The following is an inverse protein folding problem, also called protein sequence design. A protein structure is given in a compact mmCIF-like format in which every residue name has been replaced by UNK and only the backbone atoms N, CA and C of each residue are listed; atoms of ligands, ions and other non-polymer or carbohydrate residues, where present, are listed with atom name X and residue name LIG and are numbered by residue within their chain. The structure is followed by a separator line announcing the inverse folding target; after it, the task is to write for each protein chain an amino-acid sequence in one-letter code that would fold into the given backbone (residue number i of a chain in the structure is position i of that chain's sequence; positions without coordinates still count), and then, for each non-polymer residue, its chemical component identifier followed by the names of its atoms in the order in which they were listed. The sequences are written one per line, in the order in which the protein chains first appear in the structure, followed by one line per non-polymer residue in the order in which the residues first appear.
data_IF_746564992536
#
_entry.id   IF_746564992536
#
_cell.length_a   1.000
_cell.length_b   1.000
_cell.length_c   1.000
_cell.angle_alpha   90.00
_cell.angle_beta   90.00
_cell.angle_gamma   90.00
#
_symmetry.space_group_name_H-M   'P 1'
#
loop_
_entity.id
_entity.type
_entity.pdbx_description
1 polymer ?
#
# COMPACT_ATOMS: atom_id res chain seq x y z
N UNK A 1 24.26 12.55 -71.55
CA UNK A 1 25.94 12.14 -72.36
C UNK A 1 25.78 10.70 -71.85
N UNK A 2 25.59 9.95 -73.13
CA UNK A 2 26.68 8.11 -72.98
C UNK A 2 25.24 7.93 -71.85
N UNK A 3 24.49 6.85 -72.79
CA UNK A 3 24.19 5.94 -73.74
C UNK A 3 25.65 4.78 -73.56
N UNK A 4 25.14 3.60 -73.85
CA UNK A 4 25.63 2.49 -74.22
C UNK A 4 25.89 1.31 -73.31
N UNK A 5 25.78 -0.28 -73.44
CA UNK A 5 25.24 -1.25 -74.30
C UNK A 5 24.87 -2.29 -73.89
N UNK A 6 23.89 -2.66 -73.98
CA UNK A 6 23.81 -4.39 -74.02
C UNK A 6 24.64 -5.05 -74.87
N UNK A 7 25.32 -6.36 -73.96
CA UNK A 7 25.38 -7.37 -75.46
C UNK A 7 25.30 -8.56 -74.32
N UNK A 8 24.50 -9.57 -75.32
CA UNK A 8 23.84 -11.30 -74.88
C UNK A 8 25.11 -12.17 -75.27
N UNK A 9 26.06 -13.29 -74.80
CA UNK A 9 25.97 -14.18 -75.58
C UNK A 9 25.71 -15.23 -74.39
N UNK A 10 24.93 -16.30 -74.48
CA UNK A 10 24.70 -18.18 -74.29
C UNK A 10 25.72 -18.54 -75.63
N UNK A 11 26.79 -19.83 -75.01
CA UNK A 11 26.10 -20.94 -74.34
C UNK A 11 27.45 -21.71 -74.53
N UNK A 12 28.25 -22.41 -73.07
CA UNK A 12 28.75 -23.81 -73.43
C UNK A 12 28.63 -24.77 -71.93
N UNK A 13 27.51 -25.75 -72.35
CA UNK A 13 27.79 -26.92 -71.24
C UNK A 13 29.15 -27.76 -71.75
N UNK A 14 30.27 -27.95 -70.74
CA UNK A 14 30.88 -28.44 -70.60
C UNK A 14 31.12 -29.29 -69.09
N UNK A 15 30.43 -30.90 -68.73
CA UNK A 15 30.13 -31.02 -67.47
C UNK A 15 32.02 -31.51 -66.02
N UNK A 16 32.04 -31.43 -65.06
CA UNK A 16 32.75 -31.99 -64.55
C UNK A 16 31.97 -32.84 -63.17
N UNK A 17 32.02 -33.91 -62.93
CA UNK A 17 31.55 -34.28 -61.70
C UNK A 17 33.12 -34.27 -60.49
N UNK A 18 32.05 -33.82 -60.04
CA UNK A 18 32.56 -33.10 -58.26
C UNK A 18 31.90 -34.33 -57.38
N UNK A 19 32.60 -34.95 -56.57
CA UNK A 19 31.90 -35.84 -55.24
C UNK A 19 31.36 -34.71 -54.18
N UNK A 20 30.95 -34.05 -53.92
CA UNK A 20 30.06 -33.84 -52.76
C UNK A 20 30.58 -34.69 -51.58
N UNK A 21 31.72 -34.68 -50.94
CA UNK A 21 32.25 -35.18 -49.62
C UNK A 21 31.26 -34.74 -48.36
N UNK A 22 30.20 -35.11 -47.91
CA UNK A 22 29.42 -34.45 -46.58
C UNK A 22 30.45 -35.09 -45.62
N UNK A 23 31.13 -33.59 -45.39
CA UNK A 23 31.34 -33.29 -43.79
C UNK A 23 30.38 -33.39 -42.78
N UNK A 24 30.42 -34.80 -42.02
CA UNK A 24 29.60 -34.73 -40.76
C UNK A 24 30.94 -34.29 -39.74
N UNK A 25 30.05 -32.87 -39.11
CA UNK A 25 30.87 -32.10 -38.47
C UNK A 25 30.28 -32.52 -36.74
N UNK A 26 30.53 -33.66 -36.38
CA UNK A 26 30.66 -33.97 -34.96
C UNK A 26 31.04 -32.98 -33.83
N UNK A 27 29.87 -32.35 -33.63
CA UNK A 27 30.39 -31.23 -32.57
C UNK A 27 30.14 -32.32 -31.05
N UNK A 28 31.76 -32.50 -30.01
CA UNK A 28 30.82 -33.13 -28.94
C UNK A 28 30.19 -32.27 -28.32
N UNK A 29 29.26 -33.00 -27.35
CA UNK A 29 28.38 -32.46 -26.15
C UNK A 29 29.44 -32.42 -25.36
N UNK A 30 30.03 -31.02 -25.30
CA UNK A 30 30.35 -30.51 -23.71
C UNK A 30 29.36 -31.13 -22.70
N UNK A 31 29.61 -32.18 -21.70
CA UNK A 31 28.74 -32.49 -20.72
C UNK A 31 28.80 -31.43 -19.67
N UNK A 32 28.52 -30.10 -19.52
CA UNK A 32 28.64 -29.27 -18.30
C UNK A 32 28.35 -29.70 -17.04
N UNK A 33 30.19 -29.93 -16.90
CA UNK A 33 30.10 -30.77 -15.33
C UNK A 33 29.62 -29.68 -14.29
N UNK A 34 28.18 -29.69 -13.68
CA UNK A 34 27.52 -29.16 -12.34
C UNK A 34 28.58 -28.34 -11.56
N UNK A 35 29.33 -27.44 -11.49
CA UNK A 35 29.85 -26.43 -10.83
C UNK A 35 29.62 -26.33 -9.11
N UNK A 36 28.45 -27.34 -8.45
CA UNK A 36 27.63 -27.39 -7.14
C UNK A 36 27.77 -28.19 -7.07
N UNK A 37 28.06 -28.67 -5.30
CA UNK A 37 28.36 -29.58 -5.13
C UNK A 37 27.04 -30.58 -4.50
N UNK A 38 27.15 -31.39 -4.72
CA UNK A 38 25.87 -32.83 -4.57
C UNK A 38 25.24 -32.48 -3.52
N UNK A 39 25.54 -31.99 -1.77
CA UNK A 39 24.67 -31.95 -1.32
C UNK A 39 24.33 -31.13 -1.14
N UNK A 40 24.16 -29.88 -1.60
CA UNK A 40 22.85 -28.90 -2.10
C UNK A 40 22.27 -29.33 -3.44
N UNK A 41 21.28 -30.41 -2.89
CA UNK A 41 21.13 -30.74 -4.42
C UNK A 41 20.09 -29.43 -4.90
N UNK A 42 20.29 -29.12 -6.12
CA UNK A 42 20.37 -28.13 -7.19
C UNK A 42 19.38 -27.84 -7.41
N UNK A 43 18.34 -27.24 -6.20
CA UNK A 43 17.49 -26.08 -6.20
C UNK A 43 18.14 -25.19 -5.58
N UNK A 44 18.20 -23.66 -6.41
CA UNK A 44 18.69 -22.32 -4.83
C UNK A 44 17.52 -22.81 -3.67
N UNK A 45 18.63 -23.09 -2.81
CA UNK A 45 17.91 -22.81 -1.18
C UNK A 45 17.66 -21.88 -0.92
N UNK A 46 16.27 -21.34 -0.66
CA UNK A 46 16.23 -20.35 -0.12
C UNK A 46 16.84 -19.80 0.94
N UNK A 47 16.89 -18.98 0.94
CA UNK A 47 18.12 -17.90 2.71
C UNK A 47 16.18 -17.74 3.41
N UNK A 48 16.63 -17.83 4.57
CA UNK A 48 16.06 -17.75 5.67
C UNK A 48 16.49 -16.70 6.09
N UNK A 49 15.26 -15.84 6.66
CA UNK A 49 15.17 -14.71 7.47
C UNK A 49 14.40 -14.41 8.06
N UNK A 50 14.94 -14.23 9.64
CA UNK A 50 14.05 -14.20 11.28
C UNK A 50 14.08 -12.26 10.96
N UNK A 51 12.80 -11.78 11.43
CA UNK A 51 12.20 -10.83 12.00
C UNK A 51 12.16 -10.77 13.05
N UNK A 52 12.77 -10.31 14.15
CA UNK A 52 12.46 -9.96 15.78
C UNK A 52 12.52 -8.45 15.97
N UNK A 53 10.88 -7.87 15.72
CA UNK A 53 11.17 -6.54 15.69
C UNK A 53 10.84 -5.91 17.27
N UNK A 54 11.55 -5.36 17.59
CA UNK A 54 11.20 -4.88 19.06
C UNK A 54 10.20 -3.38 19.21
N UNK A 55 8.85 -3.75 18.73
CA UNK A 55 8.16 -2.49 18.65
C UNK A 55 7.78 -2.31 20.16
N UNK A 56 8.71 -0.84 21.04
CA UNK A 56 8.33 -0.48 21.99
C UNK A 56 7.09 0.38 22.16
N UNK A 57 6.27 0.32 23.21
CA UNK A 57 5.34 1.70 23.19
C UNK A 57 6.16 3.04 23.25
N UNK A 58 5.90 3.82 22.65
CA UNK A 58 4.33 4.45 22.22
C UNK A 58 4.37 4.24 20.46
N UNK A 59 5.46 3.40 19.77
CA UNK A 59 5.86 3.70 18.00
C UNK A 59 4.82 2.86 17.48
N UNK A 60 3.79 2.11 17.75
CA UNK A 60 2.95 1.87 17.32
C UNK A 60 1.53 2.55 17.03
N UNK A 61 1.42 3.30 17.93
CA UNK A 61 0.03 4.44 18.08
C UNK A 61 0.70 5.81 17.73
N UNK A 62 1.52 6.39 17.58
CA UNK A 62 2.09 7.81 17.28
C UNK A 62 1.91 7.78 16.39
N UNK A 63 1.82 9.42 15.98
CA UNK A 63 1.86 10.08 14.95
C UNK A 63 2.52 9.88 13.65
N UNK A 64 2.70 9.56 12.58
CA UNK A 64 4.17 9.13 11.35
C UNK A 64 4.25 10.64 11.25
N UNK A 65 3.45 11.57 10.89
CA UNK A 65 3.48 12.90 9.99
C UNK A 65 4.03 13.98 11.00
N UNK A 66 5.19 14.28 11.26
CA UNK A 66 5.43 15.45 12.24
C UNK A 66 5.04 16.81 11.59
N UNK A 67 4.63 17.74 12.95
CA UNK A 67 4.84 19.37 11.87
C UNK A 67 3.44 19.66 11.36
N UNK A 68 2.90 20.68 11.21
CA UNK A 68 2.06 21.32 10.40
C UNK A 68 1.47 20.85 8.96
N UNK A 69 0.21 21.18 8.72
CA UNK A 69 0.00 20.26 7.07
C UNK A 69 0.83 21.73 5.91
N UNK A 70 0.85 21.13 4.98
CA UNK A 70 1.05 22.36 3.62
C UNK A 70 0.93 21.49 2.59
N UNK A 71 0.51 21.71 1.40
CA UNK A 71 0.18 21.14 0.32
C UNK A 71 1.96 21.20 -0.61
N UNK A 72 3.14 22.07 0.30
CA UNK A 72 4.53 21.81 0.02
C UNK A 72 4.99 20.73 0.53
N UNK A 73 4.72 20.28 1.07
CA UNK A 73 5.27 18.91 2.15
C UNK A 73 4.55 17.63 1.55
N UNK A 74 5.02 16.64 0.72
CA UNK A 74 4.39 15.41 0.88
C UNK A 74 4.33 14.63 1.83
N UNK A 75 3.52 13.81 2.69
CA UNK A 75 3.02 13.20 3.73
C UNK A 75 3.06 11.29 3.47
N UNK A 76 3.50 10.97 4.07
CA UNK A 76 3.98 9.20 3.66
C UNK A 76 2.65 8.99 4.43
N UNK A 77 1.89 7.98 3.89
CA UNK A 77 0.54 6.91 4.28
C UNK A 77 0.21 6.39 2.86
N UNK A 78 -0.88 5.27 2.92
CA UNK A 78 -1.89 4.80 2.07
C UNK A 78 -2.01 5.43 1.10
N UNK A 79 -2.31 6.66 1.36
CA UNK A 79 -3.40 7.32 0.25
C UNK A 79 -2.44 7.68 -1.02
N UNK A 80 -2.51 7.90 -1.71
CA UNK A 80 -1.74 8.18 -2.98
C UNK A 80 -1.78 10.18 -2.82
N UNK A 81 -0.75 10.88 -2.39
CA UNK A 81 -0.59 12.59 -2.18
C UNK A 81 -0.73 13.03 -3.37
N UNK A 82 -0.63 12.19 -4.78
CA UNK A 82 -1.24 13.10 -5.90
C UNK A 82 -2.81 13.01 -6.71
N UNK A 83 -3.74 12.20 -5.58
CA UNK A 83 -4.87 12.10 -5.81
C UNK A 83 -5.76 12.94 -5.29
N UNK A 84 -7.32 12.26 -5.23
CA UNK A 84 -8.28 13.02 -4.72
C UNK A 84 -9.43 12.38 -4.59
N UNK A 85 -10.09 12.08 -3.60
CA UNK A 85 -10.70 11.17 -3.36
C UNK A 85 -11.78 11.52 -2.76
N UNK A 86 -13.00 11.10 -2.92
CA UNK A 86 -14.42 11.11 -2.33
C UNK A 86 -14.64 10.31 -1.31
N UNK A 87 -15.53 10.52 -0.35
CA UNK A 87 -15.95 9.27 0.91
C UNK A 87 -17.20 8.31 0.31
N UNK A 88 -16.99 7.31 0.21
CA UNK A 88 -17.86 6.68 0.03
C UNK A 88 -18.40 5.86 1.28
N UNK A 89 -19.97 6.36 1.75
CA UNK A 89 -20.53 6.00 2.68
C UNK A 89 -21.59 4.82 2.71
N UNK A 90 -21.41 4.07 3.76
CA UNK A 90 -22.71 2.65 3.43
C UNK A 90 -23.16 2.80 4.84
N UNK A 91 -24.31 2.26 4.96
CA UNK A 91 -24.98 1.53 6.41
C UNK A 91 -24.39 0.85 7.26
N UNK A 92 -23.43 -0.08 6.45
CA UNK A 92 -22.63 -1.02 6.90
C UNK A 92 -21.18 -0.48 6.77
N UNK A 93 -20.58 -0.02 8.35
CA UNK A 93 -18.93 0.23 8.59
C UNK A 93 -17.78 -0.04 7.69
N UNK A 94 -17.84 -1.36 7.55
CA UNK A 94 -17.23 -2.05 6.70
C UNK A 94 -16.50 -1.79 5.32
N UNK A 95 -18.05 -1.24 4.59
CA UNK A 95 -18.09 -1.03 3.11
C UNK A 95 -17.84 0.85 3.26
N UNK A 96 -17.56 1.56 3.96
CA UNK A 96 -16.83 2.30 4.69
C UNK A 96 -15.62 2.68 3.81
N UNK A 97 -15.21 3.49 2.50
CA UNK A 97 -13.95 4.01 2.49
C UNK A 97 -13.84 5.02 1.28
N UNK A 98 -12.70 5.51 1.39
CA UNK A 98 -12.34 6.55 0.54
C UNK A 98 -11.80 6.18 -1.09
N UNK A 99 -12.27 6.82 -2.05
CA UNK A 99 -12.37 6.32 -3.49
C UNK A 99 -11.56 7.02 -4.31
N UNK A 100 -10.50 6.65 -5.12
CA UNK A 100 -9.69 7.94 -5.98
C UNK A 100 -10.75 8.69 -6.96
N UNK A 101 -11.09 9.71 -7.55
CA UNK A 101 -11.90 10.54 -8.29
C UNK A 101 -10.81 10.97 -9.22
N UNK A 102 -10.09 11.86 -9.46
CA UNK A 102 -9.26 12.56 -10.01
C UNK A 102 -8.07 12.96 -9.84
N UNK A 103 -7.15 13.52 -10.54
CA UNK A 103 -5.40 13.87 -10.00
C UNK A 103 -5.41 15.17 -9.23
N UNK A 104 -4.92 15.65 -8.43
CA UNK A 104 -4.87 16.18 -7.39
C UNK A 104 -4.01 17.74 -7.98
N UNK A 105 -4.42 18.75 -8.15
CA UNK A 105 -3.95 20.32 -8.75
C UNK A 105 -3.31 20.59 -7.87
N UNK A 106 -2.91 22.21 -8.37
CA UNK A 106 -1.94 23.27 -7.30
C UNK A 106 -0.70 22.73 -7.68
N UNK A 107 0.13 23.96 -7.35
CA UNK A 107 1.88 24.28 -7.53
C UNK A 107 2.63 22.72 -7.37
N UNK A 108 1.75 21.63 -6.35
CA UNK A 108 2.61 20.92 -5.93
C UNK A 108 1.59 19.66 -6.12
N UNK A 109 0.81 19.63 -6.55
CA UNK A 109 -0.15 18.48 -7.01
C UNK A 109 -0.55 17.62 -5.84
N UNK A 110 -1.08 18.83 -5.22
CA UNK A 110 -1.38 18.09 -3.62
C UNK A 110 -3.12 18.91 -3.08
N UNK A 111 -3.32 19.40 -4.24
CA UNK A 111 -4.63 20.32 -4.09
C UNK A 111 -5.77 20.03 -4.68
N UNK A 112 -6.95 19.65 -4.11
CA UNK A 112 -8.03 18.92 -4.28
C UNK A 112 -9.71 20.38 -3.86
N UNK A 113 -10.09 20.75 -4.85
CA UNK A 113 -11.32 20.75 -5.02
C UNK A 113 -12.67 20.46 -4.82
N UNK A 114 -13.52 20.37 -3.22
CA UNK A 114 -14.30 19.19 -3.43
C UNK A 114 -14.67 18.11 -3.52
N UNK A 115 -13.17 17.87 -3.28
CA UNK A 115 -12.67 15.97 -2.90
C UNK A 115 -11.36 16.13 -1.53
N UNK A 116 -11.30 15.33 -0.94
CA UNK A 116 -10.31 14.91 -0.06
C UNK A 116 -8.79 14.64 -0.58
N UNK A 117 -7.85 15.61 -0.28
CA UNK A 117 -6.63 15.52 -0.88
C UNK A 117 -5.88 14.11 -0.04
N UNK A 118 -5.13 13.23 -0.87
CA UNK A 118 -4.69 12.02 -0.40
C UNK A 118 -3.38 12.56 0.18
N UNK A 119 -2.54 14.31 0.41
CA UNK A 119 -1.78 14.45 0.77
C UNK A 119 -2.03 14.92 2.38
N UNK A 120 -3.42 15.08 3.00
CA UNK A 120 -4.44 15.67 3.59
C UNK A 120 -4.70 14.55 4.50
N UNK A 121 -4.83 13.54 3.81
CA UNK A 121 -5.32 11.79 4.57
C UNK A 121 -3.96 11.66 5.78
N UNK A 122 -3.19 11.23 4.41
CA UNK A 122 -1.49 11.03 4.81
C UNK A 122 -1.44 11.49 6.12
N UNK A 123 -1.37 13.07 6.33
CA UNK A 123 -0.66 13.86 7.13
C UNK A 123 -1.63 13.51 8.58
N UNK A 124 -3.30 13.64 8.09
CA UNK A 124 -4.19 13.16 9.34
C UNK A 124 -4.18 12.31 9.83
N UNK A 125 -4.28 11.11 9.54
CA UNK A 125 -4.61 9.77 10.23
C UNK A 125 -3.22 8.81 10.04
N UNK A 126 -2.31 9.33 9.66
CA UNK A 126 -1.38 7.88 9.23
C UNK A 126 -0.73 7.93 10.82
N UNK A 127 -0.71 6.44 11.74
CA UNK A 127 -0.20 6.13 12.36
C UNK A 127 1.73 5.69 11.83
N UNK A 128 2.49 5.74 12.75
CA UNK A 128 3.94 5.54 12.77
C UNK A 128 3.78 3.89 12.31
N UNK A 129 3.05 2.81 12.89
CA UNK A 129 2.97 1.53 12.04
C UNK A 129 2.82 1.15 10.80
N UNK A 130 1.91 1.91 10.35
CA UNK A 130 1.41 2.27 8.68
C UNK A 130 2.61 1.75 7.56
N UNK A 131 3.63 3.31 7.39
CA UNK A 131 4.43 3.20 6.69
C UNK A 131 5.41 1.87 6.86
N UNK A 132 5.41 1.01 7.72
CA UNK A 132 6.21 -0.76 7.58
C UNK A 132 5.35 -1.10 7.13
N UNK A 133 4.25 -1.33 7.31
CA UNK A 133 3.13 -2.56 6.79
C UNK A 133 3.01 -2.08 5.33
N UNK A 134 2.83 -1.12 4.98
CA UNK A 134 3.20 -0.24 3.41
C UNK A 134 4.48 -1.07 2.64
N UNK A 135 5.66 -0.78 3.36
CA UNK A 135 6.90 -1.33 3.02
C UNK A 135 6.98 -2.84 3.01
N UNK A 136 6.39 -3.18 3.98
CA UNK A 136 6.98 -4.52 4.58
C UNK A 136 5.99 -5.94 3.58
N UNK A 137 4.64 -5.26 3.76
CA UNK A 137 3.84 -5.97 3.38
C UNK A 137 2.57 -5.88 2.40
N UNK A 138 2.89 -4.45 1.27
CA UNK A 138 1.56 -3.73 1.09
C UNK A 138 0.77 -3.44 1.78
N UNK A 139 0.32 -3.06 3.14
CA UNK A 139 -0.35 -2.72 3.71
C UNK A 139 -1.23 -3.59 4.45
N UNK A 140 -2.21 -3.33 5.19
CA UNK A 140 -3.28 -3.93 5.93
C UNK A 140 -4.74 -4.02 5.40
N UNK A 141 -4.77 -5.13 4.01
CA UNK A 141 -6.07 -5.11 3.06
C UNK A 141 -7.03 -5.79 3.88
N UNK A 142 -8.23 -5.08 4.30
CA UNK A 142 -9.50 -5.14 4.77
C UNK A 142 -10.53 -5.96 3.95
N UNK A 143 -10.15 -5.37 2.51
CA UNK A 143 -10.86 -6.21 1.53
C UNK A 143 -9.74 -6.35 0.39
N UNK A 144 -10.00 -7.95 -0.19
CA UNK A 144 -8.90 -8.10 -1.23
C UNK A 144 -10.00 -8.66 -2.32
N UNK A 145 -10.60 -8.38 -3.05
CA UNK A 145 -11.03 -9.51 -3.88
C UNK A 145 -10.27 -9.02 -5.57
N UNK A 146 -11.04 -9.76 -7.07
CA UNK A 146 -9.98 -9.53 -7.45
C UNK A 146 -9.70 -8.82 -8.38
N UNK A 147 -10.57 -7.43 -8.28
CA UNK A 147 -10.17 -5.90 -9.17
C UNK A 147 -10.71 -5.07 -8.11
N UNK A 148 -10.80 -5.06 -6.80
CA UNK A 148 -10.73 -4.54 -5.63
C UNK A 148 -9.90 -4.86 -4.52
N UNK A 149 -9.11 -4.03 -4.22
CA UNK A 149 -8.43 -3.57 -2.57
C UNK A 149 -8.54 -2.59 -2.14
N UNK A 150 -9.01 -2.52 -0.81
CA UNK A 150 -8.68 -1.35 0.21
C UNK A 150 -7.75 -1.45 1.42
N UNK A 151 -6.96 -0.92 1.76
CA UNK A 151 -5.91 -0.67 2.90
C UNK A 151 -6.63 -0.08 3.82
N UNK A 152 -6.71 -0.28 5.54
CA UNK A 152 -7.35 0.28 6.07
C UNK A 152 -6.00 0.67 7.32
N UNK A 153 -6.09 1.81 8.10
CA UNK A 153 -4.94 2.15 9.02
C UNK A 153 -4.72 1.81 9.92
N UNK A 154 -3.87 1.73 10.86
CA UNK A 154 -3.55 0.99 12.05
C UNK A 154 -4.94 1.20 13.04
N UNK A 155 -4.91 0.60 13.90
CA UNK A 155 -6.58 0.85 15.16
C UNK A 155 -5.62 1.79 16.25
N UNK A 156 -5.95 2.72 16.74
CA UNK A 156 -5.33 3.57 17.60
C UNK A 156 -6.72 3.33 18.70
N UNK A 157 -6.54 2.56 19.89
CA UNK A 157 -6.64 2.06 21.45
C UNK A 157 -6.97 3.13 22.30
N UNK A 158 -6.25 4.36 21.98
CA UNK A 158 -6.63 5.25 23.09
C UNK A 158 -5.38 5.01 24.56
N UNK A 159 -3.95 4.20 23.66
CA UNK A 159 -3.15 4.24 24.61
C UNK A 159 -2.51 5.66 23.92
N UNK A 160 -1.83 5.83 24.98
CA UNK A 160 -1.09 7.33 25.40
C UNK A 160 -1.86 8.58 24.50
N UNK A 161 -3.00 8.36 24.21
CA UNK A 161 -4.29 9.42 23.74
C UNK A 161 -3.65 10.92 23.38
N UNK A 162 -3.67 11.65 23.49
CA UNK A 162 -3.49 13.28 22.83
C UNK A 162 -2.06 13.30 22.99
N UNK A 163 -1.11 12.40 23.85
CA UNK A 163 0.21 12.72 23.97
C UNK A 163 1.52 12.41 22.89
N UNK A 164 0.72 11.22 22.59
CA UNK A 164 1.60 10.29 21.04
C UNK A 164 0.45 10.91 19.97
N UNK A 165 -1.07 11.13 20.08
CA UNK A 165 -1.47 11.68 18.94
C UNK A 165 -2.54 12.59 18.50
N UNK A 166 -1.68 14.04 19.36
CA UNK A 166 -2.36 15.47 19.69
C UNK A 166 -3.42 15.62 18.77
N UNK A 167 -4.49 16.29 18.80
CA UNK A 167 -5.57 16.27 17.75
C UNK A 167 -5.33 17.57 17.01
N UNK A 168 -5.05 17.57 16.08
CA UNK A 168 -4.73 18.49 14.39
C UNK A 168 -5.75 19.60 14.39
N UNK A 169 -5.27 20.50 13.54
CA UNK A 169 -5.58 21.83 13.13
C UNK A 169 -5.10 22.03 11.90
N UNK A 170 -6.00 22.65 11.24
CA UNK A 170 -5.69 23.24 9.45
C UNK A 170 -6.61 24.61 9.42
N UNK A 171 -5.84 25.95 9.29
CA UNK A 171 -4.37 26.32 9.02
C UNK A 171 -4.18 25.76 10.67
N UNK A 172 -2.62 25.40 11.30
CA UNK A 172 -2.38 25.39 12.61
C UNK A 172 -2.22 26.58 13.28
N UNK A 173 -2.68 27.65 12.58
CA UNK A 173 -2.51 28.62 13.53
C UNK A 173 -3.97 29.89 12.59
N UNK A 174 -5.24 30.69 13.23
CA UNK A 174 -5.51 31.60 12.37
C UNK A 174 -6.64 30.65 11.56
N UNK A 175 -7.34 30.89 10.27
CA UNK A 175 -8.21 31.21 9.33
C UNK A 175 -7.67 31.14 7.86
N UNK A 176 -7.79 29.69 7.36
CA UNK A 176 -7.61 29.96 6.27
C UNK A 176 -8.42 28.83 5.35
N UNK A 177 -9.67 29.34 4.78
CA UNK A 177 -10.41 28.74 4.43
C UNK A 177 -9.97 28.33 2.49
N UNK A 178 -9.08 28.62 1.92
CA UNK A 178 -8.52 28.51 0.61
C UNK A 178 -7.51 26.79 1.11
N UNK A 179 -6.84 27.12 2.38
CA UNK A 179 -6.03 25.80 2.93
C UNK A 179 -7.08 25.08 2.49
N UNK A 180 -8.02 24.97 3.98
CA UNK A 180 -8.72 23.68 4.14
C UNK A 180 -9.66 23.35 2.90
N UNK A 181 -10.32 24.13 2.09
CA UNK A 181 -11.05 23.97 0.55
C UNK A 181 -10.29 23.48 -0.38
N UNK A 182 -8.72 23.26 -0.37
CA UNK A 182 -7.72 22.65 -0.88
C UNK A 182 -7.39 21.18 -0.50
N UNK A 183 -7.97 20.91 1.03
CA UNK A 183 -7.41 19.16 1.36
C UNK A 183 -8.28 18.88 1.60
N UNK A 184 -9.97 19.59 1.60
CA UNK A 184 -10.63 18.62 1.82
C UNK A 184 -12.29 19.54 0.98
N UNK A 185 -12.97 18.11 1.24
CA UNK A 185 -14.26 18.73 0.22
C UNK A 185 -15.13 19.99 1.03
N UNK A 186 -14.59 20.47 1.98
CA UNK A 186 -15.55 21.91 2.51
C UNK A 186 -14.81 22.84 2.61
N UNK A 187 -15.58 23.93 2.54
CA UNK A 187 -15.49 25.54 2.34
C UNK A 187 -15.31 25.79 3.81
N UNK A 188 -14.33 26.01 4.32
CA UNK A 188 -14.66 26.06 5.71
C UNK A 188 -12.73 26.92 6.19
N UNK A 189 -13.28 28.18 7.69
CA UNK A 189 -12.15 28.35 7.53
C UNK A 189 -11.26 27.59 8.57
N UNK A 190 -11.83 26.88 9.33
CA UNK A 190 -10.19 25.69 9.99
C UNK A 190 -10.93 24.46 9.97
N UNK A 191 -10.01 23.50 10.45
CA UNK A 191 -10.48 22.11 10.49
C UNK A 191 -9.72 21.30 11.83
N UNK A 192 -10.48 21.07 12.54
CA UNK A 192 -9.72 20.09 13.49
C UNK A 192 -9.91 18.46 13.36
N UNK A 193 -9.15 18.01 13.69
CA UNK A 193 -9.37 16.65 13.75
C UNK A 193 -8.37 15.66 14.90
N UNK A 194 -8.81 14.09 15.16
CA UNK A 194 -8.67 13.72 15.93
C UNK A 194 -8.42 12.13 15.79
N UNK A 195 -7.75 11.41 16.16
CA UNK A 195 -7.68 9.69 16.14
C UNK A 195 -7.13 9.15 16.72
N UNK A 196 -6.67 9.39 18.15
CA UNK A 196 -6.71 8.83 19.16
C UNK A 196 -7.73 8.64 20.00
N UNK A 197 -7.81 7.22 20.34
CA UNK A 197 -9.03 6.56 20.70
C UNK A 197 -10.23 6.17 19.95
N UNK A 198 -10.27 5.83 18.30
CA UNK A 198 -11.57 6.09 17.96
C UNK A 198 -11.28 4.83 16.61
N UNK A 199 -10.22 4.05 16.95
CA UNK A 199 -10.09 2.49 16.29
C UNK A 199 -9.50 2.94 15.05
N UNK A 200 -9.97 2.24 14.35
CA UNK A 200 -10.21 3.10 12.93
C UNK A 200 -10.73 4.09 11.84
N UNK A 201 -10.88 5.18 12.52
CA UNK A 201 -11.98 6.14 12.37
C UNK A 201 -10.71 7.09 12.53
N UNK A 202 -11.40 7.74 11.84
CA UNK A 202 -10.86 9.79 12.27
C UNK A 202 -11.94 10.50 12.19
N UNK A 203 -12.39 11.34 13.39
CA UNK A 203 -13.08 12.67 14.00
C UNK A 203 -12.21 13.71 13.45
N UNK A 204 -13.19 14.74 13.20
CA UNK A 204 -13.10 16.13 12.32
C UNK A 204 -14.46 16.92 12.72
N UNK A 205 -14.02 17.92 12.99
CA UNK A 205 -14.78 19.26 13.41
C UNK A 205 -14.90 20.43 12.38
N UNK A 206 -15.42 21.19 11.43
CA UNK A 206 -15.01 22.60 11.35
C UNK A 206 -15.37 23.27 12.00
N UNK A 207 -14.42 24.61 11.54
CA UNK A 207 -14.82 25.83 12.33
C UNK A 207 -15.07 25.75 13.99
N UNK A 208 -14.45 25.57 15.19
CA UNK A 208 -14.72 24.53 16.31
C UNK A 208 -13.52 23.70 16.80
N UNK A 209 -13.62 23.69 18.41
CA UNK A 209 -12.80 23.17 19.12
C UNK A 209 -12.68 21.62 19.58
N UNK A 210 -14.24 21.34 19.85
CA UNK A 210 -14.56 20.71 20.45
C UNK A 210 -14.84 19.16 19.74
N UNK A 211 -13.67 18.02 20.28
CA UNK A 211 -13.78 16.73 19.27
C UNK A 211 -13.75 15.17 20.38
N UNK A 212 -14.63 15.47 21.05
CA UNK A 212 -14.85 14.90 22.35
C UNK A 212 -15.81 13.38 21.73
N UNK A 213 -17.14 14.10 20.87
CA UNK A 213 -18.16 13.43 20.52
C UNK A 213 -17.95 13.34 19.10
N UNK A 214 -18.91 12.65 18.40
CA UNK A 214 -19.20 12.83 16.77
C UNK A 214 -20.08 11.80 16.33
N UNK A 215 -20.83 12.32 15.01
CA UNK A 215 -21.73 11.42 14.23
C UNK A 215 -21.35 11.03 13.40
N UNK A 216 -21.38 10.13 12.34
CA UNK A 216 -21.32 9.57 11.24
C UNK A 216 -21.36 10.33 10.51
N UNK A 217 -20.24 10.57 9.56
CA UNK A 217 -19.89 11.20 8.65
C UNK A 217 -20.52 10.01 7.23
N UNK A 218 -21.86 10.90 6.40
CA UNK A 218 -22.13 10.33 5.57
C UNK A 218 -21.93 10.73 4.28
N UNK A 219 -20.67 11.15 3.94
CA UNK A 219 -20.30 11.89 2.55
C UNK A 219 -20.85 12.90 1.63
N UNK A 220 -21.90 13.81 2.44
CA UNK A 220 -22.80 14.86 2.34
C UNK A 220 -22.26 15.87 3.11
N UNK A 221 -23.01 17.28 3.33
CA UNK A 221 -22.88 18.31 3.82
C UNK A 221 -22.73 17.58 5.27
N UNK A 222 -21.83 19.08 5.84
CA UNK A 222 -21.57 19.15 7.44
C UNK A 222 -22.18 20.19 7.82
N UNK A 223 -22.67 20.10 9.12
CA UNK A 223 -23.34 20.75 10.28
C UNK A 223 -22.31 21.88 10.56
N UNK A 224 -22.12 23.48 11.05
CA UNK A 224 -21.77 23.71 11.94
C UNK A 224 -21.87 23.34 13.49
N UNK A 225 -20.75 23.56 14.02
CA UNK A 225 -20.89 22.84 15.58
C UNK A 225 -20.80 21.61 16.04
N UNK A 226 -20.97 20.83 14.96
CA UNK A 226 -20.84 19.19 14.79
C UNK A 226 -19.75 18.45 14.84
N UNK A 227 -18.96 17.45 15.47
CA UNK A 227 -18.40 16.65 14.63
C UNK A 227 -18.62 15.64 14.13
N UNK A 228 -17.66 15.09 13.15
CA UNK A 228 -18.36 13.75 12.57
C UNK A 228 -17.01 12.65 12.13
N UNK A 229 -17.32 11.63 12.22
CA UNK A 229 -16.63 10.33 12.14
C UNK A 229 -16.67 9.55 10.88
N UNK A 230 -15.29 9.17 10.28
CA UNK A 230 -15.41 8.45 9.21
C UNK A 230 -14.22 7.49 9.14
N UNK A 231 -14.67 6.49 8.56
CA UNK A 231 -13.84 5.55 8.53
C UNK A 231 -12.81 5.08 7.75
N UNK A 232 -11.48 5.06 8.47
CA UNK A 232 -10.89 5.20 6.87
C UNK A 232 -9.83 4.41 6.64
N UNK A 233 -10.32 3.68 5.25
CA UNK A 233 -9.71 2.77 4.43
C UNK A 233 -9.28 3.69 3.12
N UNK A 234 -8.86 3.45 2.17
CA UNK A 234 -8.42 3.37 1.30
C UNK A 234 -8.66 2.44 0.14
N UNK A 235 -9.17 3.22 -1.35
CA UNK A 235 -9.25 1.84 -2.36
C UNK A 235 -7.91 2.46 -2.87
N UNK A 236 -6.63 1.58 -3.27
CA UNK A 236 -5.33 1.73 -3.53
C UNK A 236 -5.58 0.69 -4.96
N UNK A 237 -4.44 0.75 -5.71
CA UNK A 237 -3.69 0.55 -7.50
C UNK A 237 -5.25 0.39 -8.28
N UNK A 238 -5.94 1.38 -8.23
CA UNK A 238 -7.08 1.38 -8.75
C UNK A 238 -6.04 2.49 -10.73
N UNK A 239 -6.72 1.65 -11.94
CA UNK A 239 -5.20 1.47 -12.83
C UNK A 239 -5.63 3.02 -13.22
N UNK A 240 -6.69 4.01 -12.91
CA UNK A 240 -6.12 5.67 -13.35
C UNK A 240 -5.37 6.26 -12.70
N UNK A 241 -5.07 6.04 -11.61
CA UNK A 241 -5.22 6.84 -10.15
C UNK A 241 -3.20 5.90 -9.93
N UNK A 242 -3.02 5.36 -10.55
CA UNK A 242 -1.81 4.72 -9.75
C UNK A 242 -0.28 5.35 -9.78
N UNK A 243 0.06 6.54 -10.54
CA UNK A 243 0.61 7.07 -10.45
C UNK A 243 1.47 7.83 -8.95
N UNK A 244 2.68 7.09 -9.16
CA UNK A 244 3.31 6.89 -7.76
C UNK A 244 2.72 6.39 -6.40
N UNK A 245 2.30 5.27 -7.03
CA UNK A 245 2.06 4.11 -6.48
C UNK A 245 3.22 3.20 -6.85
N UNK A 246 4.40 3.27 -6.31
CA UNK A 246 5.25 1.73 -7.22
C UNK A 246 5.14 1.11 -6.56
N UNK A 247 4.16 0.24 -5.28
CA UNK A 247 4.39 -1.05 -4.88
C UNK A 247 3.32 -1.96 -5.43
N UNK A 248 2.54 -1.43 -6.77
CA UNK A 248 1.33 -2.05 -7.15
C UNK A 248 1.57 -2.77 -8.24
N UNK A 249 1.76 -3.86 -8.10
CA UNK A 249 2.02 -5.14 -8.65
C UNK A 249 0.66 -6.04 -9.70
N UNK A 250 0.86 -6.32 -10.83
CA UNK A 250 -0.30 -6.74 -12.04
C UNK A 250 -0.22 -8.42 -11.62
N UNK A 251 -1.27 -8.72 -11.25
CA UNK A 251 -2.35 -9.54 -11.36
C UNK A 251 -3.12 -10.04 -12.16
N UNK A 252 -3.48 -11.41 -12.68
CA UNK A 252 -4.61 -11.65 -13.59
C UNK A 252 -5.75 -10.76 -14.12
N UNK A 253 -6.04 -10.49 -12.78
CA UNK A 253 -7.52 -9.76 -13.18
C UNK A 253 -7.56 -8.14 -12.30
N UNK A 254 -6.03 -7.48 -11.92
CA UNK A 254 -6.05 -6.03 -11.48
C UNK A 254 -4.80 -6.05 -11.10
N UNK A 255 -4.70 -4.73 -10.10
CA UNK A 255 -3.04 -4.19 -9.21
C UNK A 255 -3.56 -4.90 -7.97
N UNK A 256 -2.25 -5.44 -7.41
CA UNK A 256 -2.65 -5.90 -5.62
C UNK A 256 -1.28 -4.82 -4.94
N UNK A 257 -1.41 -4.48 -4.50
CA UNK A 257 -0.31 -3.38 -3.48
C UNK A 257 0.80 -4.49 -2.65
N UNK A 258 2.35 -4.68 -3.22
CA UNK A 258 3.09 -5.97 -2.54
C UNK A 258 3.75 -5.11 -1.89
N UNK A 259 4.60 -5.64 -0.57
CA UNK A 259 5.49 -5.45 0.12
C UNK A 259 6.55 -5.98 -0.32
N UNK A 260 7.86 -5.46 0.27
CA UNK A 260 9.46 -6.12 0.43
C UNK A 260 9.32 -8.06 0.65
N UNK A 261 8.25 -8.17 1.50
CA UNK A 261 8.27 -9.63 2.27
C UNK A 261 7.31 -10.53 1.08
N UNK A 262 6.54 -9.69 0.47
CA UNK A 262 5.68 -10.82 -0.97
C UNK A 262 6.70 -10.66 -2.55
N UNK A 263 7.51 -9.25 -2.64
CA UNK A 263 8.10 -9.22 -4.09
C UNK A 263 9.67 -10.32 -3.30
N UNK A 264 9.99 -10.38 -1.74
CA UNK A 264 11.01 -12.02 -2.20
C UNK A 264 10.63 -12.72 -1.39
N UNK A 265 9.16 -13.16 -1.40
CA UNK A 265 8.45 -14.71 -1.16
C UNK A 265 9.29 -15.48 -1.44
N UNK A 266 9.30 -15.95 -3.05
CA UNK A 266 10.03 -16.76 -3.55
C UNK A 266 11.78 -17.15 -3.34
N UNK A 267 12.66 -16.39 -3.13
CA UNK A 267 13.68 -16.21 -2.65
C UNK A 267 14.05 -16.60 -1.43
N UNK A 268 13.56 -15.90 -0.47
CA UNK A 268 13.62 -16.09 0.93
C UNK A 268 12.35 -16.53 1.62
N UNK A 269 12.65 -17.42 2.72
CA UNK A 269 11.97 -17.61 3.90
C UNK A 269 11.33 -16.96 4.85
N UNK A 270 10.86 -15.99 4.90
CA UNK A 270 10.60 -15.44 6.08
C UNK A 270 9.83 -15.79 7.35
N UNK A 271 10.29 -15.70 9.01
CA UNK A 271 9.66 -16.15 9.75
C UNK A 271 10.04 -14.68 10.90
N UNK A 272 8.55 -14.46 11.35
CA UNK A 272 8.46 -13.26 12.49
C UNK A 272 7.67 -13.46 13.89
N UNK A 273 9.07 -13.05 14.47
CA UNK A 273 8.28 -13.55 16.23
C UNK A 273 8.17 -12.35 16.78
N UNK A 274 7.42 -11.79 17.24
CA UNK A 274 7.33 -10.51 18.26
C UNK A 274 6.54 -11.44 19.77
N UNK A 275 7.25 -10.05 20.52
CA UNK A 275 6.72 -10.55 21.86
C UNK A 275 5.45 -9.10 22.51
N UNK A 276 4.66 -10.19 23.33
CA UNK A 276 3.66 -8.91 23.53
C UNK A 276 4.12 -8.92 25.14
N UNK A 277 4.85 -7.33 25.29
CA UNK A 277 5.02 -7.05 26.56
C UNK A 277 3.97 -6.60 27.40
N UNK A 278 3.57 -7.50 28.69
CA UNK A 278 2.36 -7.89 29.36
C UNK A 278 3.05 -8.03 30.51
N UNK A 279 2.73 -7.43 31.85
CA UNK A 279 3.12 -7.24 33.22
C UNK A 279 2.30 -8.46 34.10
N UNK A 280 1.22 -9.08 33.40
CA UNK A 280 0.29 -9.91 34.23
C UNK A 280 1.21 -11.42 34.78
N UNK A 281 0.97 -11.82 35.29
CA UNK A 281 1.68 -13.30 35.44
C UNK A 281 0.45 -14.24 35.20
N UNK A 282 -0.50 -14.06 34.55
CA UNK A 282 -1.69 -15.42 34.64
C UNK A 282 -1.84 -15.67 33.05
N UNK A 283 -0.44 -15.16 32.47
CA UNK A 283 -0.80 -15.36 30.63
C UNK A 283 0.37 -16.30 30.24
N UNK A 284 -0.09 -17.64 30.08
CA UNK A 284 0.83 -18.49 29.62
C UNK A 284 1.34 -17.81 28.13
N UNK A 285 2.66 -17.87 27.50
CA UNK A 285 2.89 -16.96 26.21
C UNK A 285 3.06 -17.69 25.00
N UNK A 286 2.99 -16.49 23.90
CA UNK A 286 3.62 -17.30 22.82
C UNK A 286 2.28 -18.12 21.93
N UNK A 287 1.62 -16.66 21.60
CA UNK A 287 0.41 -17.56 20.19
C UNK A 287 1.36 -18.05 18.84
N UNK A 288 1.09 -19.60 18.81
CA UNK A 288 1.34 -19.80 17.55
C UNK A 288 0.88 -19.48 16.61
N UNK A 289 1.77 -19.20 15.60
CA UNK A 289 1.16 -18.84 14.10
C UNK A 289 1.02 -20.54 13.20
N UNK A 290 0.07 -20.88 13.11
CA UNK A 290 -0.33 -22.19 12.99
C UNK A 290 -0.07 -22.03 11.14
N UNK A 291 0.27 -23.46 11.11
CA UNK A 291 0.90 -23.84 9.72
C UNK A 291 -0.36 -24.41 8.91
N UNK A 292 -0.39 -23.98 7.87
CA UNK A 292 -1.62 -24.57 6.78
C UNK A 292 -1.72 -25.96 7.02
N UNK A 293 -2.65 -26.99 6.94
CA UNK A 293 -2.40 -28.27 7.16
C UNK A 293 -3.88 -28.67 7.89
N UNK A 294 -4.71 -28.96 7.11
CA UNK A 294 -5.93 -29.96 7.48
C UNK A 294 -6.62 -29.95 8.61
N UNK A 295 -7.74 -29.87 7.82
CA UNK A 295 -9.20 -29.72 9.19
C UNK A 295 -9.22 -31.44 9.75
N UNK A 296 -8.87 -31.46 11.40
CA UNK A 296 -9.56 -31.95 11.86
C UNK A 296 -10.61 -31.46 12.83
N UNK A 297 -11.80 -31.45 12.96
CA UNK A 297 -12.65 -31.30 13.51
C UNK A 297 -12.43 -32.08 15.21
N UNK A 298 -12.80 -30.86 16.24
CA UNK A 298 -12.73 -31.31 17.58
C UNK A 298 -13.98 -30.25 18.17
N UNK A 299 -15.09 -30.84 18.13
CA UNK A 299 -16.57 -30.52 19.32
C UNK A 299 -16.29 -30.62 20.57
N UNK A 300 -15.56 -29.90 21.31
CA UNK A 300 -16.29 -29.93 22.82
C UNK A 300 -16.82 -28.53 23.39
N UNK A 301 -18.17 -28.59 23.33
CA UNK A 301 -19.07 -26.91 24.47
C UNK A 301 -18.38 -27.04 26.00
N UNK A 302 -18.20 -25.81 26.02
CA UNK A 302 -19.10 -24.76 26.44
C UNK A 302 -18.34 -23.86 26.81
N UNK A 303 -19.25 -22.48 26.42
CA UNK A 303 -18.76 -21.15 27.29
C UNK A 303 -17.78 -19.88 26.95
N UNK A 304 -18.40 -19.52 25.30
CA UNK A 304 -18.24 -17.95 25.71
C UNK A 304 -19.63 -16.79 25.48
#
# INVERSE_FOLDING_TARGET
MQKTLRNRFRPLFKGFWGTAAFLLTINPALAELSRMPLHIGGGNVPGNMFLVPSVEWPTINSLANLGPYTPAREFVGYFNSRVCYEYVYDEQESERHFKPVSYASGRHQRECSGYWSGNFLNWAATQTVDPFRKVLTGGYRVRDTATETWLEKARHDNQGGASIYPNRRIPEHGSDASLVSGATPFNASSMRMRIHGLGNEMRFRLEGEDVSSGSTYTGGTVGPGQAYDLSVRVSVCVSEFMEGEDNCVRYANGYKPEGLIQQHAEAIRFSVFGYLNDSSANRDGGVRARKNGSVRKCRTRTAC
#
